data_IF_628597049453
#
_entry.id   IF_628597049453
#
_cell.length_a   1.000
_cell.length_b   1.000
_cell.length_c   1.000
_cell.angle_alpha   90.00
_cell.angle_beta   90.00
_cell.angle_gamma   90.00
#
_symmetry.space_group_name_H-M   'P 1'
#
loop_
_entity.id
_entity.type
_entity.pdbx_description
1 polymer ?
#
# COMPACT_ATOMS: atom_id res chain seq x y z
N UNK A 1 0.27 21.04 2.10
CA UNK A 1 0.28 19.88 2.89
C UNK A 1 -0.16 18.83 2.22
N UNK A 2 -0.07 17.73 1.79
CA UNK A 2 -1.24 16.70 1.76
C UNK A 2 -1.20 16.23 2.50
N UNK A 3 -2.43 15.74 2.66
CA UNK A 3 -3.30 15.10 4.03
C UNK A 3 -2.86 13.26 4.22
N UNK A 4 -2.99 12.92 5.13
CA UNK A 4 -2.53 11.85 5.30
C UNK A 4 -4.03 10.99 4.75
N UNK A 5 -5.12 11.61 4.72
CA UNK A 5 -6.40 10.96 3.91
C UNK A 5 -5.98 10.96 2.42
N UNK A 6 -5.22 11.86 1.77
CA UNK A 6 -5.45 11.94 0.72
C UNK A 6 -4.24 11.09 -0.11
N UNK A 7 -3.39 10.39 0.99
CA UNK A 7 -2.37 9.77 0.20
C UNK A 7 -3.25 8.08 0.86
N UNK A 8 -3.72 8.20 1.71
CA UNK A 8 -4.22 6.63 2.12
C UNK A 8 -5.63 6.06 0.87
N UNK A 9 -5.95 7.49 0.09
CA UNK A 9 -6.75 7.07 -0.98
C UNK A 9 -5.96 7.12 -2.28
N UNK A 10 -4.75 7.66 -2.79
CA UNK A 10 -3.89 7.17 -3.57
C UNK A 10 -3.72 6.02 -3.58
N UNK A 11 -3.02 4.99 -2.41
CA UNK A 11 -2.92 3.96 -1.90
C UNK A 11 -3.96 2.92 -2.38
N UNK A 12 -4.97 3.71 -2.68
CA UNK A 12 -5.94 2.53 -2.80
C UNK A 12 -6.87 3.03 -4.04
N UNK A 13 -6.24 3.57 -4.52
CA UNK A 13 -6.60 4.00 -6.23
C UNK A 13 -5.98 3.43 -6.75
N UNK A 14 -4.24 3.37 -6.75
CA UNK A 14 -3.34 2.40 -7.10
C UNK A 14 -3.78 0.64 -7.38
N UNK A 15 -4.07 0.33 -6.18
CA UNK A 15 -4.48 -0.96 -5.50
C UNK A 15 -5.58 -1.16 -6.63
N UNK A 16 -6.82 0.20 -6.88
CA UNK A 16 -7.78 0.04 -7.10
C UNK A 16 -7.76 0.11 -9.13
N UNK A 17 -6.48 0.36 -9.70
CA UNK A 17 -6.48 0.06 -10.94
C UNK A 17 -5.66 -1.27 -11.30
N UNK A 18 -5.09 -1.89 -10.16
CA UNK A 18 -4.49 -2.78 -10.74
C UNK A 18 -5.46 -4.21 -10.46
N UNK A 19 -6.57 -4.07 -10.24
CA UNK A 19 -7.56 -5.07 -9.94
C UNK A 19 -8.65 -5.18 -10.91
N UNK A 20 -8.96 -5.58 -12.01
CA UNK A 20 -9.61 -5.98 -13.46
C UNK A 20 -10.57 -6.14 -12.76
N UNK A 21 -11.31 -6.53 -11.67
CA UNK A 21 -12.95 -6.11 -11.44
C UNK A 21 -13.00 -4.10 -10.75
N UNK A 22 -13.37 -3.74 -11.93
CA UNK A 22 -13.39 -1.94 -11.14
C UNK A 22 -15.07 -2.13 -10.38
N UNK A 23 -15.55 -3.37 -10.07
CA UNK A 23 -16.74 -2.95 -8.95
C UNK A 23 -16.28 -3.10 -7.59
N UNK A 24 -15.21 -3.73 -7.78
CA UNK A 24 -14.83 -3.86 -6.43
C UNK A 24 -14.26 -3.07 -5.13
N UNK A 25 -15.06 -2.36 -4.86
CA UNK A 25 -14.13 -1.15 -3.81
C UNK A 25 -13.40 -1.62 -2.86
N UNK A 26 -12.13 -0.80 -3.25
CA UNK A 26 -11.06 -0.92 -2.24
C UNK A 26 -11.08 0.00 -0.81
N UNK A 27 -10.93 -0.62 0.19
CA UNK A 27 -11.48 -0.63 1.63
C UNK A 27 -9.76 -0.69 2.61
N UNK A 28 -10.20 0.47 3.40
CA UNK A 28 -9.16 -0.16 4.67
C UNK A 28 -9.13 -1.73 4.81
N UNK A 29 -10.15 -2.18 5.18
CA UNK A 29 -10.31 -3.79 5.76
C UNK A 29 -10.07 -4.73 4.14
N UNK A 30 -9.93 -4.61 2.82
CA UNK A 30 -9.48 -5.05 1.79
C UNK A 30 -8.36 -5.71 2.10
N UNK A 31 -8.14 -7.21 1.78
CA UNK A 31 -7.30 -7.52 2.03
C UNK A 31 -6.67 -8.02 0.36
N UNK A 32 -4.93 -7.75 0.60
CA UNK A 32 -4.38 -7.71 -0.51
C UNK A 32 -3.71 -8.78 -0.60
N UNK A 33 -3.21 -9.96 0.36
CA UNK A 33 -2.45 -11.07 0.25
C UNK A 33 -3.69 -12.17 1.22
N UNK A 34 -3.28 -13.33 0.63
CA UNK A 34 -3.54 -14.44 1.06
C UNK A 34 -5.15 -14.91 0.99
N UNK A 35 -5.85 -15.64 1.75
CA UNK A 35 -6.91 -16.61 1.73
C UNK A 35 -7.99 -14.91 1.37
N UNK A 36 -8.59 -14.78 -0.13
CA UNK A 36 -9.46 -13.35 -0.32
C UNK A 36 -9.02 -12.53 -0.56
N UNK A 37 -7.57 -12.74 -1.22
CA UNK A 37 -6.80 -11.26 -1.85
C UNK A 37 -7.30 -11.37 -3.49
N UNK A 38 -7.51 -10.01 -3.18
CA UNK A 38 -7.95 -9.16 -4.76
C UNK A 38 -6.70 -9.18 -5.38
N UNK A 39 -5.49 -8.85 -5.16
CA UNK A 39 -4.32 -9.24 -5.73
C UNK A 39 -3.81 -10.62 -5.92
N UNK A 40 -3.12 -11.15 -7.29
CA UNK A 40 -2.19 -11.68 -7.65
C UNK A 40 -0.91 -11.73 -7.79
N UNK A 41 0.04 -12.84 -7.72
CA UNK A 41 1.74 -12.34 -7.23
C UNK A 41 1.69 -11.12 -8.45
N UNK A 42 1.60 -11.27 -9.98
CA UNK A 42 2.09 -10.06 -10.67
C UNK A 42 1.35 -8.82 -10.10
N UNK A 43 -0.08 -8.63 -9.88
CA UNK A 43 -0.62 -7.33 -9.30
C UNK A 43 0.28 -6.90 -7.97
N UNK A 44 0.43 -7.67 -7.23
CA UNK A 44 1.52 -7.44 -5.99
C UNK A 44 2.48 -6.88 -6.61
N UNK A 45 3.67 -7.58 -7.19
CA UNK A 45 4.59 -7.10 -7.78
C UNK A 45 4.66 -5.13 -8.98
N UNK A 46 3.48 -5.44 -9.57
CA UNK A 46 3.04 -4.00 -9.92
C UNK A 46 2.82 -2.81 -9.00
N UNK A 47 1.54 -3.17 -8.04
CA UNK A 47 2.00 -2.25 -6.60
C UNK A 47 2.93 -1.91 -6.06
N UNK A 48 3.58 -2.84 -6.02
CA UNK A 48 5.22 -2.75 -4.99
C UNK A 48 5.76 -1.30 -6.29
N UNK A 49 6.04 -2.00 -6.95
CA UNK A 49 6.79 -0.74 -8.72
C UNK A 49 6.02 0.86 -8.51
N UNK A 50 4.53 0.44 -8.28
CA UNK A 50 3.44 1.90 -8.51
C UNK A 50 3.98 2.71 -7.40
N UNK A 51 4.14 2.15 -5.93
CA UNK A 51 4.18 2.50 -4.73
C UNK A 51 5.85 3.81 -4.69
N UNK A 52 6.63 2.40 -4.99
CA UNK A 52 8.03 3.10 -4.89
C UNK A 52 8.13 4.21 -5.94
N UNK A 53 7.53 4.15 -7.20
CA UNK A 53 7.65 5.76 -7.65
C UNK A 53 6.59 6.32 -7.01
N UNK A 54 5.84 6.50 -6.97
CA UNK A 54 4.81 7.69 -6.03
C UNK A 54 5.42 7.90 -4.58
N UNK A 55 6.55 7.51 -4.35
CA UNK A 55 6.99 7.36 -2.97
C UNK A 55 8.16 8.36 -3.32
N UNK A 56 8.86 8.39 -4.48
CA UNK A 56 10.23 8.75 -5.12
C UNK A 56 8.83 10.41 -5.66
N UNK A 57 8.82 10.56 -6.17
CA UNK A 57 7.45 11.54 -6.55
C UNK A 57 7.70 12.37 -5.33
N UNK A 58 7.26 11.79 -4.08
CA UNK A 58 6.57 12.24 -2.86
C UNK A 58 8.28 13.09 -2.11
N UNK A 59 9.10 12.46 -2.89
CA UNK A 59 10.81 13.18 -1.94
C UNK A 59 11.45 11.88 -1.19
N UNK A 60 10.52 10.67 -0.98
CA UNK A 60 10.71 9.94 -0.22
C UNK A 60 11.39 8.42 -0.52
N UNK A 61 11.97 7.41 -0.56
CA UNK A 61 11.92 5.95 -0.92
C UNK A 61 11.36 5.01 0.09
N UNK A 62 10.22 4.49 -0.21
CA UNK A 62 9.77 3.96 0.06
C UNK A 62 10.39 2.18 0.89
N UNK A 63 10.72 1.77 2.16
CA UNK A 63 11.08 0.53 1.80
C UNK A 63 10.85 -0.70 2.57
N UNK A 64 10.56 -1.91 1.56
CA UNK A 64 10.13 -3.37 1.91
C UNK A 64 9.94 -4.00 3.14
N UNK A 65 11.79 -3.39 3.11
CA UNK A 65 12.52 -4.38 4.43
C UNK A 65 12.37 -3.78 6.01
N UNK A 66 11.74 -2.55 5.88
CA UNK A 66 12.12 -1.66 7.16
C UNK A 66 11.37 -2.79 8.33
N UNK A 67 11.87 -3.16 9.35
CA UNK A 67 12.09 -3.92 10.58
C UNK A 67 10.76 -4.16 11.28
N UNK A 68 9.77 -3.14 11.48
CA UNK A 68 8.66 -2.92 12.20
C UNK A 68 7.55 -3.82 11.31
N UNK A 69 8.68 -4.28 9.77
CA UNK A 69 7.77 -5.75 9.53
C UNK A 69 7.71 -6.72 10.14
N UNK A 70 8.63 -7.13 11.22
CA UNK A 70 8.85 -8.67 11.40
C UNK A 70 8.60 -8.97 13.28
N UNK A 71 8.22 -7.59 13.63
CA UNK A 71 7.91 -8.05 15.08
C UNK A 71 6.67 -8.00 15.29
N UNK A 72 5.95 -9.70 14.92
CA UNK A 72 4.88 -9.53 15.33
C UNK A 72 3.53 -9.36 14.84
N UNK A 73 3.15 -10.27 13.50
CA UNK A 73 1.50 -10.29 13.68
C UNK A 73 0.99 -8.54 12.31
N UNK A 74 1.90 -7.82 11.86
CA UNK A 74 1.64 -6.79 11.50
C UNK A 74 1.89 -6.76 9.85
N UNK A 75 2.02 -7.88 8.71
CA UNK A 75 1.89 -7.43 7.69
C UNK A 75 1.41 -6.45 6.93
N UNK A 76 2.21 -5.41 6.20
CA UNK A 76 2.11 -3.99 5.65
C UNK A 76 0.96 -5.09 4.69
N UNK A 77 1.28 -5.62 4.35
CA UNK A 77 0.29 -6.51 3.35
C UNK A 77 -0.70 -7.05 3.72
N UNK A 78 -1.42 -7.19 4.36
CA UNK A 78 -2.22 -7.97 5.68
C UNK A 78 -3.57 -7.14 4.92
N UNK A 79 -3.86 -5.77 4.77
CA UNK A 79 -4.90 -5.17 3.64
C UNK A 79 -4.67 -3.42 3.78
N UNK A 80 -5.34 -2.83 2.81
CA UNK A 80 -5.26 -1.66 2.14
C UNK A 80 -5.15 -0.61 3.40
N UNK A 81 -5.36 -1.13 4.21
CA UNK A 81 -5.63 -0.02 4.95
C UNK A 81 -3.68 -0.06 5.77
N UNK A 82 -3.15 -0.76 6.08
CA UNK A 82 -2.35 -1.59 6.70
C UNK A 82 -1.16 -0.86 5.82
N UNK A 83 -1.04 -1.54 4.25
CA UNK A 83 -0.26 -0.54 3.39
C UNK A 83 -0.34 1.09 3.33
N UNK A 84 -1.34 1.45 3.36
CA UNK A 84 -1.42 2.75 3.12
C UNK A 84 -1.09 3.94 4.72
N UNK A 85 -1.05 2.88 5.60
CA UNK A 85 -0.67 3.71 6.75
C UNK A 85 0.80 3.50 7.12
N UNK A 86 1.33 2.26 7.19
CA UNK A 86 2.55 2.07 6.67
C UNK A 86 3.66 3.11 5.60
N UNK A 87 2.84 3.34 4.48
CA UNK A 87 3.52 4.24 3.83
C UNK A 87 3.60 6.05 3.84
N UNK A 88 2.34 6.11 4.56
CA UNK A 88 2.60 7.15 5.71
C UNK A 88 3.99 7.60 6.76
N UNK A 89 3.59 6.19 7.30
CA UNK A 89 4.61 6.10 8.56
C UNK A 89 5.88 6.89 7.95
N UNK A 90 6.06 5.96 6.69
CA UNK A 90 7.80 6.07 6.36
C UNK A 90 7.41 7.21 5.73
N UNK A 91 6.96 7.74 5.13
CA UNK A 91 6.62 8.94 4.40
C UNK A 91 7.30 10.28 5.59
N UNK A 92 6.58 10.26 6.78
CA UNK A 92 6.49 11.44 7.81
C UNK A 92 7.79 10.74 8.19
N UNK A 93 8.11 9.89 9.01
CA UNK A 93 9.49 9.16 8.99
C UNK A 93 10.55 9.64 8.35
N UNK A 94 10.91 9.97 7.40
CA UNK A 94 11.87 10.04 5.96
C UNK A 94 11.91 11.48 5.89
N UNK A 95 10.78 12.56 6.10
CA UNK A 95 10.87 13.34 5.24
C UNK A 95 10.78 14.86 6.76
#
# INVERSE_FOLDING_TARGET
MISNESIKFEVFQLVSQLIDNKSLVVTADTPLIGEGSILDSMKLVELCLSLEDKASDMGFEFDWTYDVAMSRTRSMFRSAGSLASEFIFQMDSKK
#
